data_IF_819026432748
#
_entry.id   IF_819026432748
#
_cell.length_a   1.000
_cell.length_b   1.000
_cell.length_c   1.000
_cell.angle_alpha   90.00
_cell.angle_beta   90.00
_cell.angle_gamma   90.00
#
_symmetry.space_group_name_H-M   'P 1'
#
loop_
_entity.id
_entity.type
_entity.pdbx_description
1 polymer ?
#
# COMPACT_ATOMS: atom_id res chain seq x y z
N UNK A 1 -17.38 11.15 3.89
CA UNK A 1 -16.92 10.40 4.90
C UNK A 1 -16.11 11.63 5.55
N UNK A 2 -15.61 11.63 7.34
CA UNK A 2 -15.39 12.43 8.25
C UNK A 2 -13.61 12.67 7.53
N UNK A 3 -13.02 13.69 7.63
CA UNK A 3 -11.79 13.62 6.84
C UNK A 3 -10.57 13.09 7.64
N UNK A 4 -10.94 12.98 9.11
CA UNK A 4 -9.66 11.77 9.91
C UNK A 4 -10.04 10.32 8.85
N UNK A 5 -11.18 10.10 8.80
CA UNK A 5 -10.92 8.51 8.12
C UNK A 5 -10.50 8.56 6.53
N UNK A 6 -10.32 9.74 6.00
CA UNK A 6 -9.48 10.48 4.27
C UNK A 6 -8.12 9.90 4.47
N UNK A 7 -7.50 10.94 6.11
CA UNK A 7 -6.18 11.05 5.81
C UNK A 7 -5.95 9.70 6.75
N UNK A 8 -6.30 8.99 7.75
CA UNK A 8 -6.20 7.27 7.93
C UNK A 8 -6.28 6.57 6.87
N UNK A 9 -7.08 6.75 6.00
CA UNK A 9 -6.93 5.74 4.68
C UNK A 9 -5.58 6.29 3.94
N UNK A 10 -5.61 7.87 3.72
CA UNK A 10 -4.23 7.84 2.96
C UNK A 10 -2.87 7.01 3.36
N UNK A 11 -2.45 7.65 4.48
CA UNK A 11 -1.83 6.78 5.44
C UNK A 11 -1.27 5.20 5.68
N UNK A 12 -2.48 4.84 5.73
CA UNK A 12 -2.67 2.99 5.59
C UNK A 12 -2.28 2.52 4.08
N UNK A 13 -1.89 3.35 2.84
CA UNK A 13 -1.97 3.59 1.58
C UNK A 13 -0.40 3.64 1.48
N UNK A 14 0.11 4.74 1.85
CA UNK A 14 1.59 4.66 1.99
C UNK A 14 2.21 3.52 2.84
N UNK A 15 1.63 3.30 4.04
CA UNK A 15 2.21 1.95 4.86
C UNK A 15 2.29 0.70 4.09
N UNK A 16 1.20 0.42 3.30
CA UNK A 16 0.85 -0.73 2.76
C UNK A 16 2.35 -0.89 1.46
N UNK A 17 2.62 0.31 0.46
CA UNK A 17 3.48 0.46 -0.55
C UNK A 17 4.56 0.27 0.27
N UNK A 18 5.31 1.09 1.37
CA UNK A 18 6.24 0.55 2.03
C UNK A 18 6.94 -0.41 2.44
N UNK A 19 5.57 -1.43 3.18
CA UNK A 19 5.93 -2.41 3.50
C UNK A 19 5.92 -3.75 2.33
N UNK A 20 5.17 -3.44 1.13
CA UNK A 20 5.51 -3.51 -0.16
C UNK A 20 6.97 -4.11 -0.28
N UNK A 21 7.46 -2.77 -0.79
CA UNK A 21 8.67 -2.65 -0.80
C UNK A 21 9.64 -3.53 0.07
N UNK A 22 9.88 -3.62 1.43
CA UNK A 22 10.22 -3.71 2.47
C UNK A 22 10.72 -5.57 2.39
N UNK A 23 9.26 -6.22 2.39
CA UNK A 23 9.19 -7.55 2.23
C UNK A 23 9.80 -7.62 0.56
N UNK A 24 9.81 -7.20 -0.76
CA UNK A 24 9.90 -7.49 -1.69
C UNK A 24 11.62 -7.83 -1.24
N UNK A 25 12.63 -6.62 -1.19
CA UNK A 25 13.83 -6.95 -0.99
C UNK A 25 14.57 -6.62 0.00
N UNK A 26 14.34 -6.59 1.27
CA UNK A 26 15.26 -6.50 2.53
C UNK A 26 15.17 -7.93 3.01
N UNK A 27 16.71 -8.38 3.25
CA UNK A 27 17.12 -9.24 3.47
C UNK A 27 16.78 -10.44 4.42
N UNK A 28 16.08 -9.16 5.71
CA UNK A 28 15.45 -9.75 6.82
C UNK A 28 14.10 -10.19 6.65
N UNK A 29 13.32 -9.46 5.90
CA UNK A 29 12.28 -10.11 4.87
C UNK A 29 12.39 -11.19 4.24
N UNK A 30 13.51 -11.63 3.49
CA UNK A 30 13.86 -12.99 2.65
C UNK A 30 13.69 -14.33 3.53
N UNK A 31 14.43 -13.76 5.18
CA UNK A 31 14.59 -14.47 6.27
C UNK A 31 13.50 -15.17 6.51
N UNK A 32 12.74 -14.62 6.91
CA UNK A 32 11.11 -14.73 7.02
C UNK A 32 10.00 -15.59 6.29
N UNK A 33 10.61 -14.83 5.29
CA UNK A 33 9.64 -15.44 3.63
C UNK A 33 10.28 -15.33 2.86
N UNK A 34 10.21 -16.69 2.21
CA UNK A 34 11.54 -17.49 1.13
C UNK A 34 11.17 -17.01 0.12
N UNK A 35 11.99 -16.61 -0.88
CA UNK A 35 11.92 -16.47 -2.53
C UNK A 35 11.23 -17.66 -2.87
N UNK A 36 10.19 -17.55 -3.81
CA UNK A 36 9.83 -16.25 -4.27
C UNK A 36 8.69 -15.31 -3.57
N UNK A 37 8.11 -16.17 -2.85
CA UNK A 37 6.68 -15.72 -2.54
C UNK A 37 6.77 -14.26 -1.34
N UNK A 38 8.19 -14.10 -1.33
CA UNK A 38 8.59 -12.58 -0.28
C UNK A 38 8.41 -11.35 -1.56
N UNK A 39 8.98 -11.67 -3.03
CA UNK A 39 8.44 -10.52 -4.29
C UNK A 39 7.22 -10.96 -4.48
N UNK A 40 6.17 -11.43 -4.40
CA UNK A 40 4.71 -11.94 -4.87
C UNK A 40 3.92 -11.49 -3.62
N UNK A 41 4.32 -11.72 -2.35
CA UNK A 41 3.99 -10.66 -1.53
C UNK A 41 3.99 -9.50 -1.61
N UNK A 42 5.01 -8.75 -2.13
CA UNK A 42 5.34 -7.40 -1.91
C UNK A 42 5.28 -6.72 -2.65
N UNK A 43 4.83 -6.82 -4.00
CA UNK A 43 4.23 -6.26 -5.37
C UNK A 43 2.32 -6.86 -4.77
N UNK A 44 2.35 -7.53 -4.09
CA UNK A 44 0.66 -7.58 -4.33
C UNK A 44 0.16 -6.58 -2.87
N UNK A 45 0.98 -6.59 -2.05
CA UNK A 45 0.83 -5.26 -1.15
C UNK A 45 0.97 -3.68 -1.54
N UNK A 46 2.04 -3.45 -2.34
CA UNK A 46 2.39 -2.87 -3.32
C UNK A 46 1.09 -2.42 -4.00
N UNK A 47 0.98 -3.06 -4.99
CA UNK A 47 -0.01 -2.87 -5.81
C UNK A 47 -1.65 -2.49 -5.04
N UNK A 48 -1.89 -3.25 -4.12
CA UNK A 48 -2.88 -2.86 -3.49
C UNK A 48 -2.70 -1.36 -2.83
N UNK A 49 -1.80 -0.69 -1.74
CA UNK A 49 -1.48 -0.23 -1.60
C UNK A 49 -1.77 1.31 -2.74
N UNK A 50 -0.94 1.23 -3.83
CA UNK A 50 -1.18 1.73 -4.94
C UNK A 50 -2.32 2.15 -5.91
N UNK A 51 -3.27 1.05 -5.64
CA UNK A 51 -5.06 0.81 -5.74
C UNK A 51 -5.45 1.65 -4.66
N UNK A 52 -5.22 1.82 -3.68
CA UNK A 52 -6.01 2.57 -2.87
C UNK A 52 -5.70 4.19 -2.83
N UNK A 53 -4.63 4.30 -3.31
CA UNK A 53 -4.36 5.55 -3.35
C UNK A 53 -4.73 6.00 -4.87
N UNK A 54 -5.12 5.56 -5.40
CA UNK A 54 -5.88 5.64 -6.89
C UNK A 54 -6.95 5.93 -6.68
N UNK A 55 -8.02 5.18 -5.88
CA UNK A 55 -9.01 4.97 -5.08
C UNK A 55 -9.24 6.69 -4.50
N UNK A 56 -8.49 6.77 -3.60
CA UNK A 56 -8.55 7.75 -2.99
C UNK A 56 -8.96 9.15 -3.90
N UNK A 57 -7.57 9.08 -4.59
CA UNK A 57 -7.75 10.04 -5.31
C UNK A 57 -8.97 10.67 -5.75
N UNK A 58 -9.86 9.29 -6.59
CA UNK A 58 -10.95 9.58 -7.36
C UNK A 58 -12.09 10.17 -6.18
N UNK A 59 -12.08 9.50 -5.20
CA UNK A 59 -12.80 10.13 -4.21
C UNK A 59 -12.51 11.53 -3.70
N UNK A 60 -11.47 11.80 -3.59
CA UNK A 60 -10.89 13.46 -3.46
C UNK A 60 -11.64 14.15 -4.86
N UNK A 61 -11.65 14.06 -6.18
CA UNK A 61 -11.83 14.30 -7.07
C UNK A 61 -13.65 14.91 -7.25
N UNK A 62 -14.05 13.47 -7.05
CA UNK A 62 -15.66 13.53 -6.93
C UNK A 62 -16.24 14.37 -6.22
N UNK A 63 -15.55 14.47 -5.17
CA UNK A 63 -16.09 15.64 -3.92
C UNK A 63 -16.57 16.76 -4.35
N UNK A 64 -15.19 17.75 -5.33
CA UNK A 64 -14.77 18.52 -6.01
C UNK A 64 -15.64 18.93 -7.14
N UNK A 65 -16.59 18.48 -7.87
CA UNK A 65 -17.63 18.51 -8.38
C UNK A 65 -18.97 18.37 -7.97
#
# INVERSE_FOLDING_TARGET
>A
MPKAILYFSAVMSLLYMYFGLYIAFSNSAAQAIKYPYNVFLGILLFGYGAFRVYRFYQILVKKND
#
